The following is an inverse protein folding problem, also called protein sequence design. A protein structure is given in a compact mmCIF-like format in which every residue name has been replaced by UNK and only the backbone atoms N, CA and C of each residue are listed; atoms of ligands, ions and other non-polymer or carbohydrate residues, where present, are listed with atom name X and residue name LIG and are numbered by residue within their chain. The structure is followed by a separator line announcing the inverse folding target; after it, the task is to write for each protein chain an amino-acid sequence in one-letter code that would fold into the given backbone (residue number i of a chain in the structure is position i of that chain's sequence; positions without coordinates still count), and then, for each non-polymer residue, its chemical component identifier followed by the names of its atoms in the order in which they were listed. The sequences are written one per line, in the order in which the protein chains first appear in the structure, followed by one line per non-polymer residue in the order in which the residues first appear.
data_IF_323781093209
#
_entry.id   IF_323781093209
#
_cell.length_a   1.000
_cell.length_b   1.000
_cell.length_c   1.000
_cell.angle_alpha   90.00
_cell.angle_beta   90.00
_cell.angle_gamma   90.00
#
_symmetry.space_group_name_H-M   'P 1'
#
loop_
_entity.id
_entity.type
_entity.pdbx_description
1 polymer ?
#
# COMPACT_ATOMS: atom_id res chain seq x y z
N UNK A 1 10.04 -15.47 -1.73
CA UNK A 1 8.95 -14.86 -1.64
C UNK A 1 9.33 -13.32 -0.09
N UNK A 2 8.81 -12.45 -0.99
CA UNK A 2 9.02 -11.29 -0.27
C UNK A 2 7.66 -10.81 -0.12
N UNK A 3 7.85 -9.89 1.98
CA UNK A 3 6.58 -9.16 2.27
C UNK A 3 7.05 -7.80 2.25
N UNK A 4 5.87 -7.04 2.22
CA UNK A 4 6.30 -5.60 1.88
C UNK A 4 5.15 -5.26 2.64
N UNK A 5 5.35 -4.19 3.69
CA UNK A 5 4.53 -3.19 4.61
C UNK A 5 4.44 -1.70 4.26
N UNK A 6 3.20 -1.51 3.63
CA UNK A 6 3.22 0.10 3.10
C UNK A 6 2.58 0.92 3.68
N UNK A 7 2.70 2.11 4.80
CA UNK A 7 2.35 3.14 5.61
C UNK A 7 0.88 3.59 4.72
N UNK A 8 0.11 3.88 5.09
CA UNK A 8 -0.81 4.97 5.00
C UNK A 8 -0.14 6.34 5.41
N UNK A 9 -0.57 7.16 4.23
CA UNK A 9 0.17 8.83 4.27
C UNK A 9 -1.04 9.67 4.21
N UNK A 10 -0.93 10.83 4.65
CA UNK A 10 -1.46 12.11 4.84
C UNK A 10 -0.49 13.16 4.80
N UNK A 11 -0.90 14.31 3.66
CA UNK A 11 0.11 15.05 2.53
C UNK A 11 -1.06 16.88 3.24
N UNK A 12 0.16 17.65 2.33
CA UNK A 12 -0.74 18.74 2.38
C UNK A 12 -0.93 19.31 4.17
N UNK A 13 -0.11 19.09 4.71
CA UNK A 13 0.23 19.14 6.79
C UNK A 13 -0.20 20.54 6.50
N UNK A 14 -1.29 21.29 7.08
CA UNK A 14 -1.23 22.95 7.05
C UNK A 14 -0.89 23.47 6.29
N UNK A 15 0.27 24.75 5.97
CA UNK A 15 0.49 25.13 5.21
C UNK A 15 1.51 24.77 3.85
N UNK A 16 1.85 23.53 4.63
CA UNK A 16 2.91 22.62 3.76
C UNK A 16 2.08 21.76 2.18
N UNK A 17 1.45 22.64 1.46
CA UNK A 17 1.04 22.25 0.53
C UNK A 17 2.36 21.74 -0.73
N UNK A 18 1.98 20.97 -1.14
CA UNK A 18 3.38 19.91 -1.79
C UNK A 18 4.56 19.66 -1.28
N UNK A 19 4.61 19.62 -0.18
CA UNK A 19 5.72 19.66 0.74
C UNK A 19 5.47 18.61 1.81
N UNK A 20 4.67 18.69 2.87
CA UNK A 20 4.77 18.10 3.97
C UNK A 20 3.79 16.54 3.79
N UNK A 21 4.76 15.79 4.29
CA UNK A 21 4.26 14.18 3.82
C UNK A 21 4.40 13.34 5.09
N UNK A 22 2.83 12.68 5.92
CA UNK A 22 3.53 12.05 7.20
C UNK A 22 3.15 10.41 6.90
N UNK A 23 3.65 9.69 7.36
CA UNK A 23 3.21 8.09 7.14
C UNK A 23 2.66 8.16 8.30
N UNK A 24 1.66 6.94 8.97
CA UNK A 24 0.39 6.97 9.38
C UNK A 24 0.82 5.47 9.82
N UNK A 25 0.68 5.18 11.12
CA UNK A 25 0.13 3.55 11.83
C UNK A 25 -0.56 2.57 11.33
N UNK A 26 -1.03 3.06 9.93
CA UNK A 26 -2.49 1.99 9.18
C UNK A 26 -1.31 1.83 7.84
N UNK A 27 -1.83 0.57 7.40
CA UNK A 27 -0.75 -0.65 6.73
C UNK A 27 -1.73 -0.87 5.59
N UNK A 28 -1.21 -1.42 4.35
CA UNK A 28 -0.78 -2.65 3.58
C UNK A 28 -0.14 -3.13 3.56
N UNK A 29 -0.39 -5.11 3.53
CA UNK A 29 0.63 -5.92 3.36
C UNK A 29 0.34 -6.27 2.16
N UNK A 30 1.71 -6.52 1.62
CA UNK A 30 1.79 -7.48 -0.03
C UNK A 30 2.25 -8.45 0.21
N UNK A 31 2.40 -9.34 -0.45
CA UNK A 31 3.04 -10.77 -0.49
C UNK A 31 3.42 -11.32 -2.03
N UNK A 32 4.51 -11.23 -2.20
CA UNK A 32 4.67 -11.64 -3.29
C UNK A 32 5.42 -12.99 -3.60
N UNK A 33 5.26 -13.84 -4.39
CA UNK A 33 5.88 -14.97 -4.38
C UNK A 33 6.28 -15.44 -5.83
N UNK A 34 7.19 -15.84 -6.43
CA UNK A 34 7.36 -16.58 -7.86
C UNK A 34 6.61 -17.15 -8.21
N UNK A 35 5.39 -17.58 -9.48
CA UNK A 35 4.36 -17.77 -10.11
C UNK A 35 5.28 -18.57 -11.48
N UNK A 36 5.09 -19.77 -11.45
CA UNK A 36 5.85 -20.50 -12.58
C UNK A 36 5.10 -20.06 -13.76
N UNK A 37 3.81 -19.78 -14.04
CA UNK A 37 3.12 -19.56 -15.36
C UNK A 37 1.79 -18.43 -14.78
N UNK A 38 2.09 -17.58 -15.95
CA UNK A 38 1.01 -16.29 -15.64
C UNK A 38 1.25 -15.43 -14.58
N UNK A 39 0.29 -14.82 -14.36
CA UNK A 39 -0.40 -13.70 -13.20
C UNK A 39 -1.32 -13.85 -12.49
N UNK A 40 -1.36 -13.96 -11.30
CA UNK A 40 -2.48 -14.14 -10.32
C UNK A 40 -2.72 -12.57 -8.88
N UNK A 41 -3.37 -11.92 -8.63
CA UNK A 41 -3.33 -11.05 -8.05
C UNK A 41 -4.90 -11.40 -6.98
N UNK A 42 -4.76 -11.50 -5.80
CA UNK A 42 -5.88 -11.60 -4.90
C UNK A 42 -5.61 -10.50 -3.79
N UNK A 43 -6.87 -9.84 -3.56
CA UNK A 43 -7.28 -8.24 -2.51
C UNK A 43 -8.20 -8.73 -1.73
N UNK A 44 -7.85 -8.11 -0.94
CA UNK A 44 -8.32 -8.06 0.60
C UNK A 44 -8.29 -6.61 1.11
N UNK A 45 -10.02 -6.52 1.86
CA UNK A 45 -10.40 -5.22 2.43
C UNK A 45 -10.88 -4.49 1.38
N UNK A 46 -10.88 -2.83 1.91
CA UNK A 46 -11.01 -1.81 1.03
C UNK A 46 -10.55 -1.82 -0.27
N UNK A 47 -11.58 -1.75 -1.16
CA UNK A 47 -11.29 -1.72 -2.86
C UNK A 47 -11.00 -3.44 -3.78
N UNK A 48 -11.45 -4.37 -2.94
CA UNK A 48 -11.62 -5.57 -3.12
C UNK A 48 -12.33 -5.82 -4.51
N UNK A 49 -13.71 -5.20 -3.77
CA UNK A 49 -14.79 -5.81 -4.99
C UNK A 49 -14.85 -4.29 -6.67
N UNK A 50 -13.65 -3.42 -5.93
CA UNK A 50 -13.93 -2.62 -7.73
C UNK A 50 -12.81 -3.70 -8.51
#
# INVERSE_FOLDING_TARGET
MIKVSVPATCANIGPGFDVFGMALGLYNYIWIEDESNGFSLEIEGEGADV
#
